data_IF_789866644733
#
_entry.id   IF_789866644733
#
_cell.length_a   1.000
_cell.length_b   1.000
_cell.length_c   1.000
_cell.angle_alpha   90.00
_cell.angle_beta   90.00
_cell.angle_gamma   90.00
#
_symmetry.space_group_name_H-M   'P 1'
#
loop_
_entity.id
_entity.type
_entity.pdbx_description
1 polymer ?
#
# COMPACT_ATOMS: atom_id res chain seq x y z
N UNK A 1 2.07 5.99 17.40
CA UNK A 1 1.11 7.40 17.15
C UNK A 1 0.74 7.89 15.72
N UNK A 2 -0.32 7.28 15.27
CA UNK A 2 -0.85 7.73 13.82
C UNK A 2 -0.81 9.15 13.72
N UNK A 3 0.04 9.78 13.14
CA UNK A 3 0.25 10.80 12.65
C UNK A 3 -1.35 11.78 12.36
N UNK A 4 -1.60 12.51 12.78
CA UNK A 4 -3.46 12.84 12.53
C UNK A 4 -2.90 13.66 11.34
N UNK A 5 -3.27 13.16 10.10
CA UNK A 5 -3.81 13.60 8.96
C UNK A 5 -5.07 14.35 8.46
N UNK A 6 -5.25 15.93 8.44
CA UNK A 6 -6.55 16.53 8.45
C UNK A 6 -6.61 16.30 7.07
N UNK A 7 -7.85 15.75 6.92
CA UNK A 7 -8.63 15.68 5.41
C UNK A 7 -9.41 16.70 5.23
N UNK A 8 -9.32 17.49 4.20
CA UNK A 8 -9.85 18.84 3.93
C UNK A 8 -11.23 17.75 2.97
N UNK A 9 -12.13 19.28 3.62
CA UNK A 9 -13.81 18.64 2.90
C UNK A 9 -13.62 19.75 1.70
N UNK A 10 -13.39 20.76 1.65
CA UNK A 10 -13.29 21.95 1.03
C UNK A 10 -12.88 22.26 -0.50
N UNK A 11 -13.12 22.23 -1.67
CA UNK A 11 -12.87 21.96 -2.96
C UNK A 11 -11.24 22.88 -3.15
N UNK A 12 -11.16 23.58 -2.68
CA UNK A 12 -9.99 24.41 -2.70
C UNK A 12 -8.45 23.96 -2.02
N UNK A 13 -9.36 23.32 -0.47
CA UNK A 13 -8.21 22.59 0.39
C UNK A 13 -7.88 21.36 -0.32
N UNK A 14 -8.94 20.35 -0.88
CA UNK A 14 -8.67 18.96 -1.38
C UNK A 14 -7.81 19.26 -2.76
N UNK A 15 -7.74 20.21 -3.44
CA UNK A 15 -6.64 20.62 -4.06
C UNK A 15 -5.33 20.92 -3.76
N UNK A 16 -5.08 21.64 -2.58
CA UNK A 16 -3.82 21.80 -1.98
C UNK A 16 -3.53 20.88 -0.91
N UNK A 17 -4.19 19.51 -1.04
CA UNK A 17 -3.99 18.39 -0.21
C UNK A 17 -3.03 17.20 -1.02
N UNK A 18 -4.39 17.55 -2.55
CA UNK A 18 -3.65 16.55 -3.44
C UNK A 18 -1.82 17.19 -3.79
N UNK A 19 -2.15 18.37 -3.99
CA UNK A 19 -0.44 19.33 -4.46
C UNK A 19 0.66 18.77 -3.73
N UNK A 20 0.30 18.80 -2.56
CA UNK A 20 0.77 18.09 -1.22
C UNK A 20 1.86 16.61 -1.76
N UNK A 21 0.78 15.80 -1.71
CA UNK A 21 0.99 14.04 -2.26
C UNK A 21 1.83 14.15 -3.21
N UNK A 22 1.25 15.31 -4.79
CA UNK A 22 1.62 14.75 -5.76
C UNK A 22 3.11 15.05 -6.08
N UNK A 23 3.25 16.07 -4.96
CA UNK A 23 4.86 16.78 -5.14
C UNK A 23 5.29 15.70 -3.82
N UNK A 24 5.28 15.12 -3.47
CA UNK A 24 5.80 13.94 -2.12
C UNK A 24 6.13 12.96 -3.24
N UNK A 25 5.21 12.38 -4.06
CA UNK A 25 5.43 11.45 -5.15
C UNK A 25 6.45 11.43 -6.28
N UNK A 26 6.36 13.01 -6.67
CA UNK A 26 7.64 13.27 -7.75
C UNK A 26 8.81 13.41 -6.61
N UNK A 27 8.99 13.95 -5.55
CA UNK A 27 10.18 13.82 -5.24
C UNK A 27 10.77 12.40 -4.87
N UNK A 28 10.11 11.43 -4.24
CA UNK A 28 10.33 10.24 -4.33
C UNK A 28 10.88 9.55 -5.19
N UNK A 29 10.28 9.65 -6.87
CA UNK A 29 10.68 9.23 -7.94
C UNK A 29 12.22 9.82 -8.37
N UNK A 30 12.03 11.18 -8.16
CA UNK A 30 13.04 12.21 -8.47
C UNK A 30 14.35 11.68 -8.45
N UNK A 31 14.46 11.44 -6.42
CA UNK A 31 15.53 11.29 -6.10
C UNK A 31 15.44 10.45 -5.30
N UNK A 32 16.87 9.27 -5.07
CA UNK A 32 17.57 8.00 -4.62
C UNK A 32 17.41 8.43 -3.27
N UNK A 33 17.06 9.23 -2.42
CA UNK A 33 17.17 9.75 -1.14
C UNK A 33 15.85 9.93 -0.66
N UNK A 34 15.43 9.07 0.57
CA UNK A 34 14.55 9.06 1.34
C UNK A 34 13.79 9.66 2.56
N UNK A 35 14.66 10.95 2.45
CA UNK A 35 14.03 12.07 3.41
C UNK A 35 13.32 13.12 2.48
N UNK A 36 11.68 12.48 2.83
CA UNK A 36 10.82 13.39 2.08
C UNK A 36 10.72 14.28 3.51
N UNK A 37 10.68 15.21 3.01
CA UNK A 37 10.30 16.66 4.32
C UNK A 37 9.53 17.91 3.75
N UNK A 38 8.70 18.53 4.60
CA UNK A 38 7.73 19.30 4.50
C UNK A 38 8.35 20.66 3.99
N UNK A 39 9.52 21.09 3.65
CA UNK A 39 10.25 21.87 3.56
C UNK A 39 10.42 21.64 2.05
N UNK A 40 10.89 20.35 1.66
CA UNK A 40 11.50 20.49 0.07
C UNK A 40 10.05 20.31 -0.54
N UNK A 41 8.96 19.69 0.05
CA UNK A 41 7.64 19.91 -0.87
C UNK A 41 6.96 21.52 -0.75
N UNK A 42 7.54 22.26 0.53
CA UNK A 42 7.48 23.14 -0.01
C UNK A 42 7.80 23.95 -1.03
N UNK A 43 9.58 23.93 -0.73
CA UNK A 43 10.10 23.92 -1.76
C UNK A 43 9.56 23.99 -3.44
N UNK A 44 9.51 22.75 -3.78
CA UNK A 44 9.17 21.85 -5.17
C UNK A 44 7.52 22.68 -5.43
N UNK A 45 6.55 22.51 -4.73
CA UNK A 45 5.26 22.77 -4.70
C UNK A 45 4.88 24.54 -4.85
N UNK A 46 5.89 25.30 -4.55
CA UNK A 46 5.73 26.81 -4.15
C UNK A 46 4.71 26.89 -3.06
N UNK A 47 4.48 26.01 -1.83
CA UNK A 47 3.42 26.37 -0.95
C UNK A 47 3.97 26.62 0.06
N UNK A 48 3.29 27.57 0.57
CA UNK A 48 3.80 28.38 1.95
C UNK A 48 3.55 26.75 2.71
N UNK A 49 4.66 26.94 3.95
CA UNK A 49 5.28 26.06 4.99
C UNK A 49 3.75 25.78 5.64
N UNK A 50 3.09 27.42 6.42
CA UNK A 50 1.97 26.86 6.80
C UNK A 50 0.78 26.48 6.09
N UNK A 51 0.64 26.38 4.98
CA UNK A 51 -0.28 25.89 4.13
C UNK A 51 -0.43 24.27 4.27
N UNK A 52 1.09 24.06 4.56
CA UNK A 52 1.45 22.07 4.21
C UNK A 52 1.17 22.07 5.58
N UNK A 53 0.68 22.28 6.96
CA UNK A 53 1.25 22.15 8.32
C UNK A 53 -0.49 22.25 8.52
N UNK A 54 -1.06 23.02 7.64
CA UNK A 54 -2.87 22.67 8.62
C UNK A 54 -3.33 21.39 8.00
N UNK A 55 -2.60 20.39 6.69
CA UNK A 55 -3.35 19.10 6.73
C UNK A 55 -2.04 18.16 7.28
N UNK A 56 -0.33 18.37 7.32
CA UNK A 56 0.08 17.22 7.73
C UNK A 56 0.97 17.96 8.53
N UNK A 57 0.82 17.88 10.01
CA UNK A 57 1.56 18.09 11.28
C UNK A 57 3.16 17.77 11.07
N UNK A 58 3.19 16.58 10.22
CA UNK A 58 4.97 16.61 10.46
C UNK A 58 4.94 15.65 9.10
N UNK A 59 6.65 15.32 8.91
CA UNK A 59 6.97 14.57 7.59
C UNK A 59 6.37 13.40 7.44
N UNK A 60 6.05 12.82 8.62
CA UNK A 60 5.78 11.20 8.71
C UNK A 60 4.30 11.31 8.08
N UNK A 61 3.33 12.18 8.32
CA UNK A 61 1.66 12.52 8.10
C UNK A 61 1.84 12.52 6.80
N UNK A 62 2.65 13.29 5.85
CA UNK A 62 2.78 12.91 4.07
C UNK A 62 3.14 11.42 3.99
N UNK A 63 4.06 10.81 4.73
CA UNK A 63 4.61 9.49 4.31
C UNK A 63 3.18 8.70 4.20
N UNK A 64 2.47 8.90 5.33
CA UNK A 64 1.12 8.11 5.75
C UNK A 64 0.49 8.30 5.00
N UNK A 65 0.07 9.75 4.48
CA UNK A 65 -1.24 9.89 3.71
C UNK A 65 -1.07 9.52 2.20
N UNK A 66 0.29 9.82 1.42
CA UNK A 66 0.80 9.43 0.42
C UNK A 66 0.27 7.13 0.62
N UNK A 67 0.83 6.86 1.82
CA UNK A 67 0.71 5.17 1.83
C UNK A 67 -0.46 4.98 1.81
N UNK A 68 -1.17 5.70 2.55
CA UNK A 68 -2.93 5.42 2.27
C UNK A 68 -3.43 5.60 0.86
N UNK A 69 -3.22 6.75 0.10
CA UNK A 69 -3.41 6.50 -1.34
C UNK A 69 -2.78 5.89 -2.62
N UNK A 70 -1.93 4.82 -2.22
CA UNK A 70 -0.86 4.19 -2.51
C UNK A 70 -1.98 2.73 -2.34
N UNK A 71 -2.38 2.27 -0.82
CA UNK A 71 -2.75 1.38 -0.69
C UNK A 71 -4.26 1.04 -1.04
N UNK A 72 -5.27 2.31 -0.89
CA UNK A 72 -6.26 2.23 -1.66
C UNK A 72 -6.43 2.21 -3.07
N UNK A 73 -5.35 2.40 -4.15
CA UNK A 73 -5.32 2.09 -5.28
C UNK A 73 -4.85 0.66 -5.85
N UNK A 74 -4.09 -0.16 -4.59
CA UNK A 74 -3.92 -1.25 -4.47
C UNK A 74 -4.98 -2.31 -4.39
N UNK A 75 -5.92 -1.83 -3.06
CA UNK A 75 -7.17 -2.35 -2.68
C UNK A 75 -8.03 -2.36 -4.00
N UNK A 76 -8.19 -1.61 -4.45
CA UNK A 76 -9.87 -1.15 -5.87
C UNK A 76 -9.06 -2.02 -7.17
N UNK A 77 -7.73 -2.04 -7.90
CA UNK A 77 -7.40 -2.83 -8.25
C UNK A 77 -7.35 -4.52 -7.79
N UNK A 78 -7.12 -4.86 -6.69
CA UNK A 78 -7.54 -5.97 -5.88
C UNK A 78 -8.63 -6.30 -5.99
N UNK A 79 -10.01 -5.42 -5.66
CA UNK A 79 -11.24 -5.81 -5.90
C UNK A 79 -11.58 -5.72 -7.27
N UNK A 80 -11.60 -5.38 -8.21
CA UNK A 80 -11.45 -5.25 -9.49
C UNK A 80 -11.41 -6.74 -10.15
N UNK A 81 -10.33 -7.18 -9.94
CA UNK A 81 -9.68 -8.48 -10.35
C UNK A 81 -10.60 -9.66 -9.75
N UNK A 82 -10.98 -9.56 -8.59
CA UNK A 82 -11.83 -10.61 -7.53
C UNK A 82 -12.92 -10.29 -8.24
N UNK A 83 -14.15 -9.65 -9.21
CA UNK A 83 -15.10 -9.30 -8.99
C UNK A 83 -15.85 -10.27 -9.93
N UNK A 84 -14.42 -10.65 -10.99
CA UNK A 84 -15.58 -11.69 -12.24
C UNK A 84 -14.60 -13.23 -11.80
N UNK A 85 -14.50 -13.55 -10.48
CA UNK A 85 -13.44 -14.64 -10.16
C UNK A 85 -14.75 -15.63 -9.80
N UNK A 86 -15.49 -16.56 -10.57
CA UNK A 86 -16.45 -17.74 -9.76
C UNK A 86 -16.05 -18.87 -8.92
N UNK A 87 -14.67 -18.60 -8.24
CA UNK A 87 -14.23 -19.08 -7.66
C UNK A 87 -14.78 -19.11 -6.06
N UNK A 88 -14.87 -20.48 -5.70
CA UNK A 88 -15.10 -20.65 -4.46
C UNK A 88 -13.64 -21.26 -3.34
N UNK A 89 -13.39 -20.98 -3.90
CA UNK A 89 -11.40 -21.30 -3.27
C UNK A 89 -10.58 -20.20 -2.84
N UNK A 90 -10.63 -20.12 -1.53
CA UNK A 90 -9.34 -19.15 -1.12
C UNK A 90 -8.24 -19.03 -1.61
N UNK A 91 -7.83 -20.33 -2.04
CA UNK A 91 -6.37 -20.24 -2.40
C UNK A 91 -6.34 -19.50 -4.69
N UNK A 92 -7.28 -19.79 -4.54
CA UNK A 92 -7.25 -18.83 -6.65
C UNK A 92 -7.86 -17.32 -5.52
N UNK A 93 -8.30 -17.22 -4.82
CA UNK A 93 -8.31 -15.71 -4.46
C UNK A 93 -6.88 -15.26 -4.18
N UNK A 94 -6.35 -15.68 -3.09
CA UNK A 94 -5.07 -15.49 -2.87
C UNK A 94 -4.09 -15.35 -3.79
N UNK A 95 -3.63 -15.83 -4.78
CA UNK A 95 -3.08 -16.29 -6.37
C UNK A 95 -3.09 -14.60 -6.84
N UNK A 96 -3.73 -14.63 -7.26
CA UNK A 96 -5.06 -13.33 -7.65
C UNK A 96 -4.12 -12.10 -6.96
N UNK A 97 -4.43 -11.71 -5.47
CA UNK A 97 -4.17 -10.76 -4.74
C UNK A 97 -2.71 -10.83 -4.48
N UNK A 98 -2.04 -12.13 -4.51
CA UNK A 98 -0.57 -11.48 -4.73
C UNK A 98 -0.08 -11.24 -5.66
N UNK A 99 -0.34 -11.98 -7.16
CA UNK A 99 -0.04 -11.22 -8.46
C UNK A 99 0.08 -9.87 -8.57
N UNK A 100 -1.42 -9.54 -7.77
CA UNK A 100 -1.67 -8.23 -8.48
C UNK A 100 -1.27 -6.84 -7.49
N UNK A 101 -0.68 -7.03 -6.37
CA UNK A 101 0.28 -6.64 -5.55
C UNK A 101 1.62 -7.04 -5.77
N UNK A 102 2.16 -7.99 -6.29
CA UNK A 102 3.57 -7.64 -7.14
C UNK A 102 3.87 -7.13 -8.15
N UNK A 103 2.79 -7.20 -9.29
CA UNK A 103 2.92 -6.25 -10.13
C UNK A 103 2.52 -4.91 -9.80
N UNK A 104 1.88 -4.36 -9.03
CA UNK A 104 1.67 -3.19 -8.16
C UNK A 104 3.10 -2.26 -7.83
N UNK A 105 3.59 -3.37 -7.18
CA UNK A 105 4.88 -2.94 -6.42
C UNK A 105 5.90 -2.58 -7.31
N UNK A 106 6.27 -3.58 -8.36
CA UNK A 106 6.87 -3.57 -9.50
C UNK A 106 6.83 -2.58 -10.33
N UNK A 107 5.37 -2.21 -10.76
CA UNK A 107 5.27 -1.29 -11.49
C UNK A 107 5.67 0.28 -10.60
N UNK A 108 5.52 0.54 -9.51
CA UNK A 108 5.67 1.57 -8.71
C UNK A 108 6.82 1.62 -7.63
N UNK A 109 8.13 1.26 -8.08
CA UNK A 109 8.97 0.71 -7.63
C UNK A 109 9.74 2.07 -6.52
N UNK A 110 9.90 2.85 -7.14
CA UNK A 110 10.12 4.72 -6.37
C UNK A 110 9.11 4.83 -4.81
N UNK A 111 8.52 4.30 -4.94
CA UNK A 111 7.25 4.98 -4.24
C UNK A 111 7.07 3.58 -3.27
N UNK A 112 7.17 2.29 -3.60
CA UNK A 112 6.72 1.54 -3.12
C UNK A 112 7.15 1.01 -1.62
N UNK A 113 8.67 1.95 -1.18
CA UNK A 113 8.96 1.91 0.28
C UNK A 113 7.75 2.29 0.94
N UNK A 114 6.76 3.27 0.88
CA UNK A 114 5.55 3.37 1.27
C UNK A 114 5.02 2.39 1.65
N UNK A 115 4.78 1.29 0.84
CA UNK A 115 3.89 0.25 1.08
C UNK A 115 4.11 -0.58 1.57
N UNK A 116 5.25 -0.23 1.93
CA UNK A 116 5.69 -1.24 3.43
C UNK A 116 6.18 -0.57 4.46
N UNK A 117 5.43 0.57 4.78
CA UNK A 117 5.57 0.75 6.52
C UNK A 117 4.63 0.49 7.21
N UNK A 118 4.88 0.36 8.90
CA UNK A 118 3.75 -0.11 9.35
C UNK A 118 2.40 0.10 9.19
N UNK A 119 1.74 1.62 9.01
CA UNK A 119 0.63 2.05 8.48
C UNK A 119 0.39 1.22 7.35
N UNK A 120 0.99 1.23 5.90
CA UNK A 120 0.34 0.96 5.40
C UNK A 120 -0.17 -0.86 5.47
N UNK A 121 1.26 -1.49 5.66
CA UNK A 121 1.21 -2.95 6.10
C UNK A 121 -0.25 -3.26 7.32
N UNK A 122 -0.75 -2.76 8.15
CA UNK A 122 -1.82 -2.53 9.12
C UNK A 122 -2.94 -2.49 8.04
N UNK A 123 -2.98 -1.51 7.60
CA UNK A 123 -4.54 -1.25 6.54
C UNK A 123 -4.50 -2.36 5.45
N UNK A 124 -3.38 -2.90 4.72
CA UNK A 124 -3.51 -3.64 3.87
C UNK A 124 -4.03 -5.01 4.23
N UNK A 125 -3.39 -5.57 5.77
CA UNK A 125 -4.10 -6.67 6.23
C UNK A 125 -5.42 -6.70 6.71
N UNK A 126 -5.24 -5.79 6.86
CA UNK A 126 -7.12 -5.49 7.37
C UNK A 126 -8.15 -5.71 6.38
N UNK A 127 -7.44 -5.11 5.32
CA UNK A 127 -8.34 -4.70 4.16
C UNK A 127 -8.92 -6.29 3.53
N UNK A 128 -7.80 -6.67 3.37
CA UNK A 128 -7.58 -8.02 1.81
C UNK A 128 -8.30 -9.01 3.53
N UNK A 129 -7.75 -8.90 4.26
CA UNK A 129 -8.49 -10.10 4.85
C UNK A 129 -9.99 -9.88 5.15
N UNK A 130 -10.34 -8.60 5.30
CA UNK A 130 -12.43 -8.86 4.96
C UNK A 130 -12.77 -9.17 3.87
N UNK A 131 -11.97 -8.43 3.24
CA UNK A 131 -12.35 -8.91 1.50
C UNK A 131 -12.25 -10.51 1.36
N UNK A 132 -11.00 -11.15 1.60
CA UNK A 132 -11.42 -12.16 1.77
C UNK A 132 -12.50 -13.13 2.12
N UNK A 133 -12.84 -12.61 3.53
CA UNK A 133 -13.36 -13.62 4.39
C UNK A 133 -14.88 -13.10 3.97
N UNK A 134 -15.11 -12.06 3.20
CA UNK A 134 -16.51 -11.78 2.30
C UNK A 134 -16.82 -12.56 1.33
N UNK A 135 -15.83 -12.61 0.55
CA UNK A 135 -15.94 -13.94 -0.82
C UNK A 135 -15.61 -14.96 -0.34
N UNK A 136 -15.41 -15.65 0.91
CA UNK A 136 -15.16 -16.88 1.08
C UNK A 136 -15.61 -17.40 2.71
N UNK A 137 -16.60 -17.24 3.28
CA UNK A 137 -17.01 -16.92 4.39
C UNK A 137 -16.83 -18.15 5.19
N UNK A 138 -16.83 -19.27 4.52
CA UNK A 138 -16.26 -20.40 4.93
C UNK A 138 -14.69 -20.84 5.62
N UNK A 139 -13.64 -20.16 5.34
CA UNK A 139 -12.72 -19.56 6.29
C UNK A 139 -12.41 -18.94 7.35
N UNK A 140 -11.75 -19.36 7.87
CA UNK A 140 -11.50 -18.43 9.59
C UNK A 140 -11.00 -17.27 9.37
N UNK A 141 -11.52 -16.50 10.03
CA UNK A 141 -10.89 -14.74 9.30
C UNK A 141 -9.65 -14.60 9.92
N UNK A 142 -9.48 -15.51 11.29
CA UNK A 142 -7.46 -15.66 11.89
C UNK A 142 -6.83 -16.32 10.97
N UNK A 143 -7.14 -17.21 9.97
CA UNK A 143 -6.11 -17.64 9.34
C UNK A 143 -6.40 -16.65 7.88
N UNK A 144 -7.24 -16.11 7.17
CA UNK A 144 -6.80 -14.69 6.32
C UNK A 144 -6.67 -14.01 6.97
N UNK A 145 -5.93 -13.81 8.06
CA UNK A 145 -5.50 -12.96 8.50
C UNK A 145 -3.92 -13.24 8.62
N UNK A 146 -3.51 -14.27 8.63
CA UNK A 146 -2.41 -14.77 8.69
C UNK A 146 -1.54 -15.19 7.84
N UNK A 147 -2.32 -15.62 6.75
CA UNK A 147 -2.16 -15.81 5.07
C UNK A 147 -1.68 -14.31 4.40
N UNK A 148 -2.30 -13.21 5.17
CA UNK A 148 -2.51 -12.18 4.52
C UNK A 148 -1.53 -11.23 4.67
N UNK A 149 -0.66 -11.56 5.89
CA UNK A 149 0.69 -10.76 6.86
C UNK A 149 1.24 -11.74 6.58
N UNK A 150 1.41 -13.15 6.44
CA UNK A 150 2.86 -14.09 5.38
C UNK A 150 2.78 -13.06 4.00
N UNK A 151 2.02 -13.43 3.33
CA UNK A 151 2.10 -12.87 1.69
C UNK A 151 2.68 -11.60 1.58
N UNK A 152 2.39 -10.63 2.33
CA UNK A 152 2.97 -8.86 2.73
C UNK A 152 4.22 -8.93 3.12
N UNK A 153 4.31 -9.89 4.48
CA UNK A 153 6.06 -9.93 4.97
C UNK A 153 7.08 -10.25 4.12
N UNK A 154 6.67 -11.53 3.08
CA UNK A 154 7.47 -11.67 2.29
C UNK A 154 7.79 -11.05 0.99
N UNK A 155 6.44 -10.44 0.34
CA UNK A 155 6.75 -9.62 -0.67
C UNK A 155 7.90 -8.01 -0.41
N UNK A 156 7.55 -7.92 0.85
CA UNK A 156 8.34 -6.72 1.41
C UNK A 156 10.01 -7.22 1.77
N UNK A 157 10.56 -8.40 2.17
CA UNK A 157 12.00 -8.87 2.10
C UNK A 157 12.31 -8.82 0.70
N UNK A 158 11.20 -9.49 -0.32
CA UNK A 158 12.19 -9.52 -1.68
C UNK A 158 12.55 -8.27 -2.13
N UNK A 159 11.53 -7.25 -1.68
CA UNK A 159 11.97 -6.15 -2.39
C UNK A 159 12.83 -5.25 -1.85
N UNK A 160 12.82 -5.19 -0.19
CA UNK A 160 14.03 -4.61 0.27
C UNK A 160 15.81 -5.35 -0.03
N UNK A 161 15.60 -6.68 -0.58
CA UNK A 161 16.64 -7.10 -0.61
C UNK A 161 17.37 -6.68 -2.94
N UNK A 162 15.95 -6.99 -3.40
CA UNK A 162 16.55 -6.38 -4.73
C UNK A 162 15.70 -5.25 -5.06
N UNK A 163 15.21 -4.16 -4.65
CA UNK A 163 14.66 -3.18 -5.12
C UNK A 163 13.69 -3.79 -5.87
N UNK A 164 13.16 -4.94 -6.12
CA UNK A 164 11.83 -5.24 -7.06
C UNK A 164 11.31 -6.79 -6.30
N UNK A 165 10.24 -7.41 -6.85
CA UNK A 165 10.08 -8.86 -6.79
C UNK A 165 10.37 -9.35 -7.66
N UNK A 166 10.97 -10.54 -7.61
CA UNK A 166 11.74 -11.52 -8.89
C UNK A 166 10.53 -12.31 -9.06
N UNK A 167 10.56 -12.86 -10.40
CA UNK A 167 9.57 -14.12 -10.42
C UNK A 167 10.00 -15.38 -9.56
N UNK A 168 10.88 -15.61 -9.45
CA UNK A 168 11.40 -16.76 -8.41
C UNK A 168 10.74 -16.31 -6.66
N UNK A 169 10.86 -15.62 -6.71
CA UNK A 169 10.83 -14.65 -5.25
C UNK A 169 9.34 -14.75 -5.06
N UNK A 170 8.33 -14.41 -6.21
CA UNK A 170 7.03 -14.34 -6.30
C UNK A 170 6.09 -15.72 -6.04
N UNK A 171 6.68 -16.63 -6.91
CA UNK A 171 6.93 -17.82 -6.67
C UNK A 171 6.54 -18.65 -5.63
N UNK A 172 7.93 -18.57 -4.99
CA UNK A 172 8.06 -19.17 -3.62
C UNK A 172 6.95 -18.21 -2.26
N UNK A 173 6.56 -16.98 -2.51
CA UNK A 173 6.31 -16.34 -1.51
C UNK A 173 4.58 -16.97 -1.73
N UNK A 174 3.75 -17.01 -3.00
CA UNK A 174 2.94 -17.83 -3.52
C UNK A 174 2.47 -19.65 -2.67
N UNK A 175 3.52 -19.95 -2.54
CA UNK A 175 3.72 -21.37 -2.51
C UNK A 175 3.44 -21.56 -0.92
N UNK A 176 4.23 -20.96 -0.24
CA UNK A 176 4.69 -20.51 1.28
C UNK A 176 2.82 -20.29 1.79
N UNK A 177 2.76 -19.23 0.89
CA UNK A 177 0.70 -18.77 1.36
C UNK A 177 -0.47 -19.94 1.48
N UNK A 178 0.07 -20.30 0.00
CA UNK A 178 -0.99 -21.51 -0.29
C UNK A 178 -0.88 -22.98 0.42
N UNK A 179 0.16 -23.06 0.94
CA UNK A 179 0.47 -24.23 1.62
C UNK A 179 0.22 -24.23 3.02
N UNK A 180 -0.18 -22.91 3.64
CA UNK A 180 -0.67 -22.71 4.88
C UNK A 180 -2.42 -22.50 4.59
N UNK A 181 -2.70 -22.32 3.65
CA UNK A 181 -4.10 -22.06 3.13
C UNK A 181 -4.93 -23.64 3.25
N UNK A 182 -3.85 -24.58 2.82
CA UNK A 182 -4.55 -26.29 2.23
C UNK A 182 -4.78 -26.96 3.47
N UNK A 183 -3.96 -26.77 4.99
CA UNK A 183 -3.71 -27.15 5.64
C UNK A 183 -4.80 -26.34 7.16
#
# INVERSE_FOLDING_TARGET
>A
SSSEIIKPQQKRSIKRFEKVLETAEYILKSESSYSLTIQDVAKISGMKRPSIYKFFPSNESIVDALSEKHCLKLLNLIKKNLENVNYSNVSEHYKIIIDVAAIYINQNKEISEVLFTKFAEDLLSTAISEEISRLSPNTKPIKNQIATQMFLSSLYSGFKSEKSISPAFLGESKRACLSYLSN
#
